data_IF_758594088313
#
_entry.id   IF_758594088313
#
_cell.length_a   1.000
_cell.length_b   1.000
_cell.length_c   1.000
_cell.angle_alpha   90.00
_cell.angle_beta   90.00
_cell.angle_gamma   90.00
#
_symmetry.space_group_name_H-M   'P 1'
#
loop_
_entity.id
_entity.type
_entity.pdbx_description
1 polymer ?
#
# COMPACT_ATOMS: atom_id res chain seq x y z
N UNK A 1 5.25 -10.27 -9.99
CA UNK A 1 4.08 -10.40 -9.56
C UNK A 1 2.93 -9.57 -10.37
N UNK A 2 2.36 -8.73 -10.67
CA UNK A 2 1.59 -8.08 -11.60
C UNK A 2 0.94 -8.74 -12.63
N UNK A 3 1.82 -9.63 -13.70
CA UNK A 3 1.17 -11.04 -14.59
C UNK A 3 0.49 -12.04 -13.61
N UNK A 4 0.91 -12.50 -12.35
CA UNK A 4 -0.34 -12.54 -11.89
C UNK A 4 -1.61 -12.85 -11.41
N UNK A 5 -1.08 -10.94 -11.18
CA UNK A 5 -2.83 -10.49 -10.56
C UNK A 5 -3.46 -10.11 -11.97
N UNK A 6 -3.14 -10.54 -13.35
CA UNK A 6 -3.96 -10.24 -14.39
C UNK A 6 -5.55 -10.57 -14.17
N UNK A 7 -5.69 -12.19 -13.68
CA UNK A 7 -6.93 -12.45 -13.94
C UNK A 7 -7.95 -11.65 -12.83
N UNK A 8 -7.53 -10.91 -11.91
CA UNK A 8 -8.40 -10.00 -11.09
C UNK A 8 -8.38 -8.80 -11.41
N UNK A 9 -7.82 -8.10 -12.65
CA UNK A 9 -7.55 -6.74 -13.69
C UNK A 9 -7.01 -7.00 -14.40
N UNK A 10 -7.68 -6.64 -15.32
CA UNK A 10 -6.94 -6.49 -16.78
C UNK A 10 -7.18 -5.18 -17.49
N UNK A 11 -7.71 -4.36 -17.20
CA UNK A 11 -8.66 -2.63 -17.64
C UNK A 11 -7.31 -2.11 -17.40
N UNK A 12 -6.43 -1.86 -16.41
CA UNK A 12 -5.03 -0.91 -16.59
C UNK A 12 -4.07 -1.90 -15.76
N UNK A 13 -3.33 -1.39 -15.73
CA UNK A 13 -1.49 -1.52 -15.22
C UNK A 13 -0.50 -0.91 -14.68
N UNK A 14 0.18 -0.73 -13.95
CA UNK A 14 0.93 0.30 -13.17
C UNK A 14 1.93 -0.02 -12.19
N UNK A 15 2.39 0.49 -11.73
CA UNK A 15 4.12 0.34 -10.95
C UNK A 15 4.67 1.62 -10.88
N UNK A 16 5.29 1.93 -9.50
CA UNK A 16 5.97 3.00 -8.96
C UNK A 16 6.74 2.12 -8.46
N UNK A 17 8.04 3.02 -8.84
CA UNK A 17 9.45 2.52 -8.38
C UNK A 17 9.95 3.75 -7.26
N UNK A 18 10.53 3.65 -6.36
CA UNK A 18 11.42 4.09 -5.64
C UNK A 18 12.96 3.95 -5.54
N UNK A 19 14.31 4.22 -5.88
CA UNK A 19 15.07 4.51 -6.08
C UNK A 19 16.30 4.86 -4.77
N UNK A 20 17.26 4.40 -4.68
CA UNK A 20 18.03 4.28 -3.48
C UNK A 20 18.60 5.95 -3.34
N UNK A 21 18.21 7.22 -4.74
CA UNK A 21 18.16 8.31 -4.40
C UNK A 21 16.97 8.77 -4.20
N UNK A 22 16.21 8.29 -3.45
CA UNK A 22 14.53 8.71 -3.20
C UNK A 22 13.94 9.50 -4.73
N UNK A 23 14.28 8.95 -5.68
CA UNK A 23 13.43 9.19 -6.61
C UNK A 23 11.81 8.19 -7.21
N UNK A 24 10.77 9.13 -7.49
CA UNK A 24 9.56 8.00 -7.71
C UNK A 24 9.96 7.91 -9.34
N UNK A 25 9.80 7.07 -9.84
CA UNK A 25 10.00 6.70 -10.95
C UNK A 25 8.25 5.59 -11.85
N UNK A 26 7.43 6.35 -12.13
CA UNK A 26 5.98 5.45 -12.04
C UNK A 26 6.02 5.47 -13.37
N UNK A 27 5.36 4.24 -14.38
CA UNK A 27 4.76 3.86 -15.41
C UNK A 27 3.32 3.03 -15.51
N UNK A 28 2.51 3.81 -15.74
CA UNK A 28 1.01 3.05 -15.76
C UNK A 28 0.22 3.51 -17.72
N UNK A 29 -0.36 2.14 -17.48
CA UNK A 29 -0.95 2.37 -18.97
C UNK A 29 -2.11 1.32 -18.97
N UNK A 30 -3.32 1.92 -19.67
CA UNK A 30 -4.36 1.05 -20.18
C UNK A 30 -4.04 -0.32 -20.57
N UNK A 31 -5.20 -1.27 -19.79
CA UNK A 31 -4.48 -2.52 -20.81
C UNK A 31 -3.55 -3.85 -19.69
N UNK A 32 -3.66 -4.71 -20.10
CA UNK A 32 -3.70 -6.27 -19.30
C UNK A 32 -2.34 -6.07 -18.92
N UNK A 33 -1.78 -6.91 -17.73
CA UNK A 33 -0.21 -7.31 -17.26
C UNK A 33 0.67 -7.52 -18.19
N UNK A 34 0.08 -8.49 -19.10
CA UNK A 34 0.89 -9.12 -19.96
C UNK A 34 0.92 -8.49 -20.92
N UNK A 35 0.27 -7.34 -21.56
CA UNK A 35 1.04 -6.75 -22.42
C UNK A 35 1.42 -4.77 -22.01
N UNK A 36 1.36 -4.75 -20.70
CA UNK A 36 1.75 -3.01 -20.92
C UNK A 36 2.57 -3.44 -19.70
N UNK A 37 3.65 -4.61 -19.07
CA UNK A 37 4.77 -4.81 -18.28
C UNK A 37 5.81 -4.53 -19.49
N UNK A 38 5.68 -5.64 -20.27
CA UNK A 38 6.67 -5.35 -21.45
C UNK A 38 7.06 -3.91 -22.24
N UNK A 39 5.88 -3.26 -22.20
CA UNK A 39 5.60 -2.29 -23.27
C UNK A 39 6.39 -1.00 -22.57
N UNK A 40 5.54 -0.65 -21.08
CA UNK A 40 6.46 0.18 -20.38
C UNK A 40 7.81 -0.21 -19.88
N UNK A 41 8.36 -1.53 -20.32
CA UNK A 41 9.69 -2.13 -19.47
C UNK A 41 9.67 -1.85 -18.22
N UNK A 42 8.28 -2.62 -17.44
CA UNK A 42 8.57 -2.27 -16.19
C UNK A 42 9.29 -3.61 -15.35
N UNK A 43 9.95 -4.05 -16.42
CA UNK A 43 10.80 -5.60 -15.57
C UNK A 43 12.05 -5.36 -15.70
N UNK A 44 12.71 -4.08 -16.65
CA UNK A 44 13.47 -3.29 -16.26
C UNK A 44 13.96 -2.14 -15.35
N UNK A 45 13.15 -1.81 -14.30
CA UNK A 45 13.63 -1.20 -13.31
C UNK A 45 14.06 -1.90 -12.04
N UNK A 46 15.10 -1.05 -11.84
CA UNK A 46 15.84 -1.84 -10.26
C UNK A 46 15.25 -0.68 -9.51
N UNK A 47 14.92 -0.99 -8.09
CA UNK A 47 14.93 0.14 -6.87
C UNK A 47 14.58 -0.64 -5.23
N UNK A 48 14.44 0.01 -4.54
CA UNK A 48 14.57 -0.37 -3.21
C UNK A 48 12.79 -1.45 -3.18
N UNK A 49 12.22 -0.51 -3.26
CA UNK A 49 10.71 0.17 -3.22
C UNK A 49 9.59 0.17 -4.21
N UNK A 50 8.67 -0.53 -4.29
CA UNK A 50 8.08 -1.25 -5.61
C UNK A 50 6.22 -1.32 -4.89
N UNK A 51 5.56 -0.37 -5.91
CA UNK A 51 4.42 -0.67 -5.62
C UNK A 51 3.67 -0.57 -7.00
N UNK A 52 3.11 -1.39 -6.89
CA UNK A 52 2.07 -2.06 -8.33
C UNK A 52 0.58 -2.15 -8.12
N UNK A 53 -0.15 -1.83 -9.43
CA UNK A 53 -1.75 -2.12 -9.45
C UNK A 53 -2.06 -2.71 -10.29
N UNK A 54 -2.61 -3.84 -10.78
CA UNK A 54 -3.47 -3.91 -11.89
C UNK A 54 -5.29 -3.73 -11.83
N UNK A 55 -5.92 -3.12 -12.49
CA UNK A 55 -6.93 -2.82 -12.24
C UNK A 55 -8.27 -3.35 -12.75
N UNK A 56 -9.43 -3.52 -12.21
CA UNK A 56 -10.82 -3.81 -12.77
C UNK A 56 -11.36 -2.55 -12.48
N UNK A 57 -11.87 -1.88 -13.56
CA UNK A 57 -12.83 -0.56 -13.18
C UNK A 57 -14.03 -0.49 -12.41
N UNK A 58 -14.36 -0.26 -11.56
CA UNK A 58 -15.64 -0.42 -10.73
C UNK A 58 -15.92 0.74 -11.04
N UNK A 59 -15.49 2.09 -10.20
CA UNK A 59 -15.57 3.45 -10.01
C UNK A 59 -14.51 4.24 -11.06
N UNK A 60 -15.12 5.74 -11.99
CA UNK A 60 -13.78 6.03 -13.08
C UNK A 60 -13.88 4.93 -14.26
N UNK A 61 -13.72 5.78 -15.34
CA UNK A 61 -13.23 5.08 -16.68
C UNK A 61 -12.16 4.59 -16.40
N UNK A 62 -11.64 3.63 -18.25
CA UNK A 62 -10.73 2.83 -17.99
C UNK A 62 -9.69 3.68 -18.93
N UNK A 63 -9.26 4.85 -18.55
CA UNK A 63 -8.12 5.90 -18.65
C UNK A 63 -6.68 5.73 -18.06
N UNK A 64 -5.35 5.87 -18.90
CA UNK A 64 -3.95 6.41 -18.32
C UNK A 64 -3.94 6.79 -16.63
N UNK A 65 -5.32 8.04 -17.07
CA UNK A 65 -5.25 8.88 -15.98
C UNK A 65 -5.80 8.11 -14.66
N UNK A 66 -6.63 7.21 -14.68
CA UNK A 66 -6.97 6.51 -13.40
C UNK A 66 -6.85 5.22 -13.79
N UNK A 67 -5.50 4.82 -14.03
CA UNK A 67 -4.85 3.65 -13.48
C UNK A 67 -4.26 3.94 -12.49
N UNK A 68 -3.68 3.30 -11.61
CA UNK A 68 -2.87 3.25 -10.54
C UNK A 68 -1.11 2.79 -10.79
N UNK A 69 -0.52 3.06 -9.64
CA UNK A 69 -0.42 3.96 -8.69
C UNK A 69 -0.64 5.03 -8.65
N UNK A 70 -0.72 5.86 -8.44
CA UNK A 70 -1.13 7.71 -8.05
C UNK A 70 -0.21 8.16 -7.43
N UNK A 71 0.26 9.22 -8.05
CA UNK A 71 1.82 10.08 -7.54
C UNK A 71 1.01 11.45 -7.40
N UNK A 72 0.85 11.60 -6.15
CA UNK A 72 0.10 13.14 -5.76
C UNK A 72 1.69 13.63 -5.19
N UNK A 73 1.84 15.28 -4.90
CA UNK A 73 2.83 16.09 -4.53
C UNK A 73 2.22 18.00 -4.42
N UNK A 74 0.96 17.65 -3.90
CA UNK A 74 0.58 19.05 -3.66
C UNK A 74 0.85 19.65 -2.59
N UNK A 75 1.00 18.82 -1.21
CA UNK A 75 2.17 19.20 -0.08
C UNK A 75 2.85 18.23 0.06
N UNK A 76 3.15 17.09 0.18
CA UNK A 76 3.85 16.26 0.12
C UNK A 76 3.88 15.09 -0.71
N UNK A 77 5.22 14.39 -1.23
CA UNK A 77 5.35 13.69 -2.13
C UNK A 77 5.16 12.60 -1.86
N UNK A 78 4.07 11.51 -2.06
CA UNK A 78 3.42 10.09 -1.96
C UNK A 78 3.32 9.78 -3.27
N UNK A 79 3.19 8.38 -2.89
CA UNK A 79 2.79 7.31 -4.03
C UNK A 79 1.92 6.57 -3.61
N UNK A 80 1.08 5.83 -3.93
CA UNK A 80 0.33 4.99 -3.19
C UNK A 80 -0.71 4.39 -4.33
N UNK A 81 -0.98 3.09 -4.15
CA UNK A 81 -2.34 2.18 -4.91
C UNK A 81 -2.95 2.20 -3.91
N UNK A 82 -4.71 1.56 -4.38
CA UNK A 82 -5.38 1.04 -3.14
C UNK A 82 -6.25 -0.47 -4.29
N UNK A 83 -6.87 -1.18 -3.52
CA UNK A 83 -7.80 -2.24 -3.55
C UNK A 83 -8.92 -2.52 -2.83
N UNK A 84 -9.76 -1.82 -3.25
CA UNK A 84 -11.20 -1.92 -3.05
C UNK A 84 -12.22 -1.07 -3.23
N UNK A 85 -13.11 -0.17 -2.65
CA UNK A 85 -13.94 0.87 -2.60
C UNK A 85 -13.92 1.88 -1.66
N UNK A 86 -13.82 3.08 -2.07
CA UNK A 86 -13.87 4.16 -1.33
C UNK A 86 -15.87 4.37 -1.52
N UNK A 87 -16.68 4.89 -0.23
CA UNK A 87 -17.64 4.96 -0.78
C UNK A 87 -18.12 6.93 -0.67
N UNK A 88 -17.66 6.99 0.24
CA UNK A 88 -17.47 8.36 0.08
C UNK A 88 -16.77 9.70 -0.75
N UNK A 89 -16.08 9.15 -1.68
CA UNK A 89 -14.98 9.54 -2.47
C UNK A 89 -15.67 11.25 -3.23
N UNK A 90 -16.93 11.22 -3.77
CA UNK A 90 -17.14 12.94 -3.84
C UNK A 90 -16.86 13.78 -2.96
N UNK A 91 -17.21 13.37 -1.54
CA UNK A 91 -17.27 14.11 -0.49
C UNK A 91 -16.12 14.65 -0.19
N UNK A 92 -15.17 13.34 -0.58
CA UNK A 92 -13.93 13.56 0.54
C UNK A 92 -13.21 14.40 -1.19
N UNK A 93 -12.89 13.88 -2.45
CA UNK A 93 -12.85 14.93 -3.41
C UNK A 93 -13.44 16.06 -3.05
N UNK A 94 -14.84 16.61 -2.81
CA UNK A 94 -14.65 18.40 -2.58
C UNK A 94 -13.85 18.42 -1.45
N UNK A 95 -14.27 18.09 -0.40
CA UNK A 95 -13.19 18.53 0.72
C UNK A 95 -11.25 18.42 0.67
N UNK A 96 -10.86 18.17 0.14
CA UNK A 96 -9.56 17.87 -0.98
C UNK A 96 -9.52 18.96 -1.19
N UNK A 97 -10.30 19.07 -2.24
CA UNK A 97 -9.96 20.60 -3.63
C UNK A 97 -10.02 21.82 -2.44
N UNK A 98 -11.09 21.99 -1.52
CA UNK A 98 -11.53 23.03 -0.88
C UNK A 98 -9.80 23.33 0.03
N UNK A 99 -8.82 22.16 0.39
CA UNK A 99 -7.80 22.72 0.98
C UNK A 99 -6.46 22.75 -0.03
N UNK A 100 -6.85 22.62 -1.25
CA UNK A 100 -5.98 23.02 -2.51
C UNK A 100 -5.05 21.83 -2.85
N UNK A 101 -5.51 20.47 -2.67
CA UNK A 101 -5.22 19.41 -3.74
C UNK A 101 -5.54 19.14 -4.82
N UNK A 102 -5.23 19.00 -5.76
CA UNK A 102 -5.45 18.82 -7.05
C UNK A 102 -5.58 17.18 -7.70
N UNK A 103 -6.93 16.75 -7.47
CA UNK A 103 -7.55 15.50 -7.60
C UNK A 103 -7.75 15.32 -9.06
N UNK A 104 -6.82 14.88 -9.92
CA UNK A 104 -6.73 14.76 -11.27
C UNK A 104 -7.65 13.70 -12.09
N UNK A 105 -7.86 12.49 -11.05
CA UNK A 105 -8.42 11.27 -11.25
C UNK A 105 -9.99 11.35 -10.58
N UNK A 106 -10.56 10.39 -11.56
CA UNK A 106 -12.30 9.49 -11.17
C UNK A 106 -11.47 8.63 -10.17
N UNK A 107 -10.74 7.87 -9.68
CA UNK A 107 -10.52 6.62 -8.99
C UNK A 107 -10.09 7.39 -7.95
N UNK A 108 -10.72 6.25 -7.02
CA UNK A 108 -11.20 6.64 -5.70
C UNK A 108 -9.75 6.21 -4.77
N UNK A 109 -8.83 5.49 -5.66
CA UNK A 109 -7.68 5.19 -4.64
C UNK A 109 -6.99 6.19 -4.83
N UNK A 110 -6.86 7.83 -5.69
CA UNK A 110 -6.16 8.79 -5.80
C UNK A 110 -6.61 9.43 -4.30
N UNK A 111 -7.76 9.77 -4.17
CA UNK A 111 -8.40 9.90 -2.83
C UNK A 111 -7.92 9.77 -1.65
N UNK A 112 -7.43 8.17 -1.20
CA UNK A 112 -6.84 7.83 -0.25
C UNK A 112 -5.31 8.18 -0.30
N UNK A 113 -4.83 8.65 -1.09
CA UNK A 113 -3.49 8.84 -1.18
C UNK A 113 -3.09 10.40 -0.66
N UNK A 114 -4.13 11.30 -1.31
CA UNK A 114 -4.42 12.75 -1.09
C UNK A 114 -4.53 12.58 0.50
N UNK A 115 -5.76 12.13 1.00
CA UNK A 115 -6.01 12.32 2.52
C UNK A 115 -4.56 12.04 3.29
N UNK A 116 -4.17 10.63 2.90
CA UNK A 116 -2.86 10.36 3.87
C UNK A 116 -2.40 12.00 3.67
N UNK A 117 -1.66 12.37 2.38
CA UNK A 117 -0.72 13.35 2.16
C UNK A 117 -1.36 14.58 3.33
N UNK A 118 -2.52 15.38 3.15
CA UNK A 118 -3.44 16.43 3.96
C UNK A 118 -2.96 16.09 5.13
N UNK A 119 -2.70 15.23 6.11
CA UNK A 119 -2.99 14.33 7.28
C UNK A 119 -1.40 14.46 7.58
N UNK A 120 -0.60 14.04 6.35
CA UNK A 120 1.08 13.86 6.82
C UNK A 120 1.56 15.40 6.71
N UNK A 121 0.88 16.04 5.86
CA UNK A 121 1.35 17.61 5.94
C UNK A 121 1.16 18.31 6.97
N UNK A 122 0.09 17.94 7.99
CA UNK A 122 -0.35 18.35 9.27
C UNK A 122 0.47 18.15 10.16
N UNK A 123 0.85 16.98 10.24
CA UNK A 123 2.02 16.13 11.27
C UNK A 123 3.04 16.68 11.07
N UNK A 124 3.79 17.39 10.16
CA UNK A 124 4.88 17.59 9.68
C UNK A 124 5.28 18.94 11.28
N UNK A 125 4.50 19.24 11.48
CA UNK A 125 4.03 20.69 12.25
C UNK A 125 3.71 19.88 13.91
N UNK A 126 3.73 18.87 13.61
CA UNK A 126 3.60 18.48 15.51
C UNK A 126 4.76 18.49 16.15
N UNK A 127 5.36 19.40 17.12
CA UNK A 127 6.16 19.14 18.28
C UNK A 127 6.36 17.42 18.54
N UNK A 128 7.78 16.83 18.76
CA UNK A 128 8.28 15.91 19.45
C UNK A 128 6.91 15.95 20.35
N UNK A 129 6.74 16.34 21.64
CA UNK A 129 5.84 16.26 22.73
C UNK A 129 4.49 15.62 21.78
N UNK A 130 4.05 16.11 20.79
CA UNK A 130 2.79 15.91 20.43
C UNK A 130 2.59 14.63 19.99
N UNK A 131 4.13 13.72 19.55
CA UNK A 131 3.82 12.46 19.22
C UNK A 131 3.89 11.66 20.42
N UNK A 132 4.42 12.36 21.65
CA UNK A 132 4.54 11.08 23.13
C UNK A 132 3.64 10.13 22.93
N UNK A 133 2.14 10.78 23.07
CA UNK A 133 1.37 9.13 22.90
C UNK A 133 1.67 7.90 22.16
N UNK A 134 2.32 8.11 20.65
CA UNK A 134 2.07 7.66 19.89
C UNK A 134 4.18 6.65 20.11
N UNK A 135 5.05 7.34 20.81
CA UNK A 135 6.13 7.11 21.22
C UNK A 135 6.10 6.04 22.23
N UNK A 136 5.08 6.52 23.50
CA UNK A 136 4.85 5.27 24.57
C UNK A 136 3.94 4.61 24.16
N UNK A 137 2.83 4.33 23.28
CA UNK A 137 2.38 3.06 22.90
C UNK A 137 3.45 2.18 22.01
N UNK A 138 4.53 2.93 21.15
CA UNK A 138 5.76 2.33 20.76
C UNK A 138 6.26 0.86 21.82
N UNK A 139 6.68 2.44 22.92
CA UNK A 139 7.57 1.34 23.74
C UNK A 139 7.15 0.61 24.85
N UNK A 140 5.87 0.70 25.14
CA UNK A 140 5.06 -0.44 25.29
C UNK A 140 4.61 -1.84 24.53
N UNK A 141 5.09 -1.43 23.58
CA UNK A 141 5.13 -2.94 22.67
C UNK A 141 6.11 -3.63 22.82
N UNK A 142 7.69 -2.98 23.54
CA UNK A 142 8.99 -3.84 23.87
C UNK A 142 9.27 -3.82 22.56
N UNK A 143 9.27 -2.92 21.69
CA UNK A 143 10.33 -2.78 20.77
C UNK A 143 11.18 -2.06 20.74
N UNK A 144 12.23 -2.80 20.54
CA UNK A 144 13.45 -2.20 21.63
C UNK A 144 14.19 -1.35 20.49
N UNK A 145 14.19 -0.88 19.80
CA UNK A 145 14.74 0.31 18.76
C UNK A 145 13.64 1.08 18.04
N UNK A 146 14.32 2.15 18.27
CA UNK A 146 13.42 3.75 17.80
C UNK A 146 13.23 4.05 16.39
N UNK A 147 11.57 3.69 15.90
CA UNK A 147 11.08 4.03 14.89
C UNK A 147 11.34 5.27 14.34
N UNK A 148 11.69 6.16 13.53
CA UNK A 148 11.61 7.24 13.24
C UNK A 148 10.42 8.33 13.61
N UNK A 149 10.94 9.02 13.85
CA UNK A 149 9.53 10.72 14.32
C UNK A 149 8.94 10.44 12.80
N UNK A 150 9.45 10.55 11.22
CA UNK A 150 8.72 10.16 10.32
C UNK A 150 7.79 9.43 10.20
N UNK A 151 8.18 7.98 10.51
CA UNK A 151 7.30 7.14 10.49
C UNK A 151 6.26 7.09 11.33
N UNK A 152 6.57 7.54 12.20
CA UNK A 152 5.32 7.62 13.52
C UNK A 152 4.14 8.78 12.99
N UNK A 153 4.61 9.61 12.37
CA UNK A 153 3.86 10.85 11.76
C UNK A 153 3.20 10.37 10.53
N UNK A 154 3.27 9.53 9.72
CA UNK A 154 3.20 8.80 8.40
C UNK A 154 1.95 8.04 9.16
N UNK A 155 2.24 7.29 10.38
CA UNK A 155 1.36 6.33 10.75
C UNK A 155 0.08 6.82 11.44
N UNK A 156 0.44 8.38 12.09
CA UNK A 156 -0.64 9.04 12.56
C UNK A 156 -1.43 9.26 11.71
N UNK A 157 -0.80 10.04 10.28
CA UNK A 157 -1.46 10.50 9.29
C UNK A 157 -2.46 9.26 8.32
N UNK A 158 -2.20 8.20 8.28
CA UNK A 158 -2.71 7.22 7.61
C UNK A 158 -3.91 6.73 8.95
N UNK A 159 -4.07 7.07 10.00
CA UNK A 159 -4.78 6.84 10.93
C UNK A 159 -6.02 7.89 11.26
N UNK A 160 -5.36 9.12 10.93
CA UNK A 160 -6.70 10.49 10.12
C UNK A 160 -7.34 10.36 9.28
N UNK A 161 -6.60 9.60 8.49
CA UNK A 161 -6.89 9.54 7.15
C UNK A 161 -8.19 8.37 6.83
N UNK A 162 -7.92 7.37 7.40
CA UNK A 162 -8.42 6.13 7.15
C UNK A 162 -10.32 6.11 8.39
N UNK A 163 -9.78 7.36 9.39
CA UNK A 163 -11.11 7.76 10.03
C UNK A 163 -12.07 8.07 9.23
N UNK A 164 -11.76 9.11 7.92
CA UNK A 164 -12.40 9.87 7.32
C UNK A 164 -13.28 9.00 5.89
N UNK A 165 -12.23 7.81 5.92
CA UNK A 165 -12.39 7.27 4.38
C UNK A 165 -13.22 6.04 4.48
N UNK A 166 -14.85 6.41 4.09
CA UNK A 166 -15.19 4.82 4.14
C UNK A 166 -15.77 3.91 3.23
N UNK A 167 -16.09 2.63 3.80
CA UNK A 167 -15.62 1.61 2.67
C UNK A 167 -15.21 0.21 2.97
N UNK A 168 -14.69 -0.43 1.92
CA UNK A 168 -14.15 -1.53 2.09
C UNK A 168 -12.39 -1.38 1.20
N UNK A 169 -11.24 -1.36 1.84
CA UNK A 169 -10.23 -1.32 1.01
C UNK A 169 -9.05 -2.13 1.81
N UNK A 170 -7.65 -2.05 0.78
CA UNK A 170 -5.88 -1.99 1.26
C UNK A 170 -6.01 -1.26 0.19
N UNK A 171 -4.96 -0.38 1.00
CA UNK A 171 -3.89 0.22 0.76
C UNK A 171 -2.59 0.50 0.58
N UNK A 172 -1.52 1.36 -0.33
CA UNK A 172 -0.28 0.73 0.25
C UNK A 172 0.49 2.60 -0.19
N UNK A 173 0.85 3.03 0.43
CA UNK A 173 1.42 4.34 0.57
C UNK A 173 2.87 4.61 0.73
N UNK A 174 3.69 4.97 -0.18
CA UNK A 174 5.41 5.53 -0.25
C UNK A 174 5.65 6.57 -0.01
N UNK A 175 6.31 7.55 1.25
CA UNK A 175 7.15 8.89 1.41
C UNK A 175 8.27 8.46 0.40
N UNK A 176 9.31 9.11 -0.72
CA UNK A 176 10.77 8.91 -1.35
C UNK A 176 11.75 9.04 0.34
N UNK A 177 11.06 9.86 1.05
CA UNK A 177 12.01 10.37 2.32
C UNK A 177 11.96 9.60 3.23
N UNK A 178 11.29 8.89 3.32
CA UNK A 178 11.09 7.97 4.69
C UNK A 178 11.62 6.13 4.33
N UNK A 179 11.60 5.73 5.08
CA UNK A 179 12.68 4.37 5.09
C UNK A 179 10.89 3.51 4.68
N UNK A 180 11.06 2.56 3.67
CA UNK A 180 9.75 1.52 3.52
C UNK A 180 8.70 1.72 3.00
N UNK A 181 8.12 0.95 3.30
CA UNK A 181 6.28 0.98 2.68
C UNK A 181 5.31 1.21 4.17
N UNK A 182 3.83 1.83 3.69
CA UNK A 182 2.76 1.26 4.77
C UNK A 182 1.99 0.95 4.03
N UNK A 183 1.35 -0.07 4.69
CA UNK A 183 -0.38 -0.17 4.26
C UNK A 183 -1.34 -0.90 5.27
N UNK A 184 -2.56 -0.11 4.61
CA UNK A 184 -3.49 0.08 5.47
C UNK A 184 -4.42 -1.48 5.01
N UNK A 185 -5.44 -2.45 5.50
CA UNK A 185 -6.91 -3.38 5.72
C UNK A 185 -7.60 -2.56 6.18
N UNK A 186 -8.18 -2.83 5.75
CA UNK A 186 -9.61 -2.44 5.89
C UNK A 186 -10.80 -2.44 5.36
N UNK A 187 -11.53 -3.86 5.37
CA UNK A 187 -12.27 -4.38 4.63
C UNK A 187 -12.13 -4.99 3.50
N UNK A 188 -10.61 -4.72 3.01
CA UNK A 188 -10.40 -5.60 1.54
C UNK A 188 -9.37 -6.79 2.10
N UNK A 189 -8.95 -8.22 1.54
CA UNK A 189 -7.56 -8.81 1.60
C UNK A 189 -6.45 -7.71 1.18
N UNK A 190 -5.99 -7.72 2.51
CA UNK A 190 -4.26 -7.84 2.82
C UNK A 190 -3.48 -8.91 3.51
N UNK A 191 -2.64 -9.26 2.46
CA UNK A 191 -1.55 -11.01 3.03
C UNK A 191 0.09 -9.88 2.94
N UNK A 192 0.78 -10.48 3.90
CA UNK A 192 2.35 -9.75 4.17
C UNK A 192 3.29 -11.21 4.41
N UNK A 193 4.12 -11.00 3.45
CA UNK A 193 5.11 -12.36 3.84
C UNK A 193 6.60 -11.85 3.77
N UNK A 194 7.46 -12.06 4.71
CA UNK A 194 8.31 -11.90 4.60
C UNK A 194 9.54 -13.35 3.96
N UNK A 195 10.52 -12.85 2.99
CA UNK A 195 11.30 -14.10 2.44
C UNK A 195 12.80 -13.88 2.10
N UNK A 196 13.84 -14.64 1.85
CA UNK A 196 15.39 -14.08 1.33
C UNK A 196 15.54 -14.47 0.03
N UNK A 197 15.71 -13.96 -0.85
CA UNK A 197 16.63 -14.44 -2.08
C UNK A 197 17.96 -14.01 -2.13
N UNK A 198 18.52 -14.18 -3.02
CA UNK A 198 19.88 -13.84 -3.54
C UNK A 198 20.27 -12.67 -3.25
N UNK A 199 19.32 -11.79 -3.09
CA UNK A 199 19.24 -10.35 -3.14
C UNK A 199 19.18 -9.42 -1.76
N UNK A 200 18.99 -10.73 -1.07
CA UNK A 200 18.72 -9.95 0.18
C UNK A 200 17.39 -10.24 0.65
N UNK A 201 16.93 -10.06 2.11
CA UNK A 201 15.40 -10.00 2.35
C UNK A 201 14.52 -9.49 1.90
N UNK A 202 13.57 -9.67 1.69
CA UNK A 202 12.35 -9.01 1.00
C UNK A 202 10.87 -8.48 1.89
N UNK A 203 9.96 -8.20 2.34
CA UNK A 203 8.83 -8.02 2.70
C UNK A 203 7.86 -7.89 1.62
N UNK A 204 7.31 -8.85 1.09
CA UNK A 204 5.85 -8.56 0.04
C UNK A 204 4.43 -8.56 0.25
N UNK A 205 3.83 -7.46 -0.24
CA UNK A 205 2.39 -7.47 0.10
C UNK A 205 1.86 -7.53 -1.23
N UNK A 206 0.51 -8.33 -0.92
CA UNK A 206 -0.61 -8.61 -1.90
C UNK A 206 -2.14 -8.65 -1.67
N UNK A 207 -2.67 -8.03 -2.11
CA UNK A 207 -4.38 -8.23 -1.68
C UNK A 207 -4.83 -9.79 -1.90
N UNK A 208 -3.51 -10.26 -3.22
CA UNK A 208 -3.84 -12.04 -3.04
C UNK A 208 -2.59 -12.85 -2.59
N UNK A 209 -3.56 -13.88 -1.72
CA UNK A 209 -2.63 -14.82 -1.16
C UNK A 209 -1.61 -15.66 -1.55
N UNK A 210 -2.32 -16.12 -3.39
CA UNK A 210 -1.04 -17.03 -4.20
C UNK A 210 -0.16 -15.77 -4.68
N UNK A 211 -0.03 -14.63 -5.26
CA UNK A 211 0.68 -13.71 -5.31
C UNK A 211 1.95 -14.00 -3.85
N UNK A 212 1.42 -13.56 -2.95
CA UNK A 212 2.31 -13.97 -1.83
C UNK A 212 3.35 -15.75 -1.67
N UNK A 213 2.27 -16.12 -1.89
CA UNK A 213 2.74 -17.87 -1.27
C UNK A 213 3.80 -18.21 -2.34
N UNK A 214 3.68 -17.61 -3.55
CA UNK A 214 4.30 -17.48 -5.25
C UNK A 214 5.72 -17.10 -4.36
N UNK A 215 6.31 -16.51 -3.69
CA UNK A 215 7.35 -15.64 -3.23
C UNK A 215 8.28 -16.29 -1.84
N UNK A 216 7.30 -16.15 -0.91
CA UNK A 216 7.35 -16.80 0.35
C UNK A 216 6.03 -17.70 0.83
N UNK A 217 6.37 -18.53 1.97
CA UNK A 217 4.98 -19.35 2.79
C UNK A 217 5.37 -18.82 4.53
N UNK A 218 6.25 -17.58 4.70
CA UNK A 218 7.00 -17.30 5.64
C UNK A 218 5.94 -16.10 5.66
N UNK A 219 4.42 -16.01 6.32
CA UNK A 219 3.74 -14.96 6.45
C UNK A 219 3.94 -14.25 7.87
N UNK A 220 3.67 -12.50 7.69
CA UNK A 220 3.49 -11.72 8.49
C UNK A 220 1.63 -12.09 9.01
N UNK A 221 0.99 -12.11 10.15
CA UNK A 221 0.10 -11.68 10.47
C UNK A 221 -0.56 -10.65 10.72
N UNK A 222 -1.54 -9.85 9.64
CA UNK A 222 -2.08 -8.93 9.84
C UNK A 222 -3.37 -9.25 9.46
N UNK A 223 -4.30 -8.01 10.74
CA UNK A 223 -5.80 -8.59 11.00
C UNK A 223 -6.51 -7.50 10.25
N UNK A 224 -7.83 -7.63 10.18
CA UNK A 224 -8.49 -6.79 10.46
C UNK A 224 -8.44 -5.35 10.92
N UNK A 225 -8.34 -4.15 10.38
CA UNK A 225 -8.48 -2.58 10.88
C UNK A 225 -6.98 -2.82 11.66
N UNK A 226 -6.03 -3.15 10.86
CA UNK A 226 -4.50 -3.04 11.38
C UNK A 226 -4.02 -2.53 9.69
N UNK A 227 -2.81 -1.91 10.32
CA UNK A 227 -1.96 -1.25 8.90
C UNK A 227 -0.34 -1.84 9.59
N UNK A 228 0.35 -2.14 8.27
CA UNK A 228 1.58 -2.03 8.60
C UNK A 228 2.45 -1.62 7.90
N UNK A 229 3.80 -1.25 8.50
CA UNK A 229 5.11 -0.09 7.95
C UNK A 229 6.07 -1.60 7.85
N UNK A 230 6.25 -1.16 6.71
CA UNK A 230 7.86 -2.18 6.39
C UNK A 230 8.95 -1.79 5.76
N UNK A 231 10.38 -2.12 6.22
CA UNK A 231 11.74 -2.52 5.10
C UNK A 231 11.54 -3.82 4.85
N UNK A 232 12.66 -3.71 4.14
CA UNK A 232 13.36 -5.19 4.06
C UNK A 232 13.75 -6.30 4.85
N UNK A 233 13.85 -5.36 6.11
CA UNK A 233 14.42 -6.11 7.42
C UNK A 233 13.48 -6.19 8.72
N UNK A 234 12.54 -5.25 8.70
CA UNK A 234 11.54 -4.74 9.79
C UNK A 234 10.43 -4.73 9.42
N UNK A 235 9.57 -4.96 10.15
CA UNK A 235 7.99 -4.40 9.68
C UNK A 235 7.59 -4.25 11.73
N UNK A 236 6.32 -3.41 11.47
CA UNK A 236 6.07 -2.57 12.59
C UNK A 236 4.37 -3.11 12.44
N UNK A 237 3.43 -3.78 12.87
CA UNK A 237 2.17 -3.27 12.93
C UNK A 237 1.32 -2.76 13.81
N UNK A 238 0.40 -1.63 13.23
CA UNK A 238 -0.21 -1.01 14.12
C UNK A 238 -2.16 -0.90 13.88
N UNK A 239 -2.90 -0.40 14.79
CA UNK A 239 -4.27 -0.82 14.36
C UNK A 239 -4.33 0.80 13.98
N UNK A 240 -5.23 0.81 13.32
CA UNK A 240 -6.32 2.23 12.67
C UNK A 240 -6.96 3.02 12.69
N UNK A 241 -7.57 2.37 14.14
CA UNK A 241 -8.61 2.76 15.10
C UNK A 241 -8.16 2.73 16.46
N UNK A 242 -9.46 3.94 17.62
CA UNK A 242 -8.91 3.58 18.86
C UNK A 242 -7.72 4.16 19.61
N UNK A 243 -7.28 3.64 20.38
CA UNK A 243 -5.93 4.03 21.26
C UNK A 243 -4.86 3.47 20.59
N UNK A 244 -3.71 3.92 20.04
CA UNK A 244 -2.57 3.67 19.65
C UNK A 244 -1.85 2.29 19.88
N UNK A 245 -2.13 1.19 19.52
CA UNK A 245 -1.15 0.34 19.70
C UNK A 245 -0.37 -0.46 18.52
N UNK A 246 1.04 -0.94 19.03
CA UNK A 246 1.47 -1.49 17.74
C UNK A 246 2.28 -2.67 18.13
N UNK A 247 2.49 -3.41 17.49
CA UNK A 247 2.69 -4.94 17.48
C UNK A 247 3.47 -5.37 16.48
N UNK A 248 4.47 -6.50 16.95
CA UNK A 248 5.56 -7.08 15.69
C UNK A 248 4.61 -8.43 16.06
N UNK A 249 4.06 -8.92 15.19
CA UNK A 249 3.34 -10.40 15.30
C UNK A 249 4.84 -11.65 15.20
N UNK A 250 4.82 -12.81 15.92
CA UNK A 250 5.48 -13.42 15.37
C UNK A 250 5.39 -13.70 13.40
N UNK A 251 6.17 -14.40 13.21
CA UNK A 251 5.75 -14.64 11.57
C UNK A 251 5.52 -16.30 11.69
N UNK A 252 4.50 -16.33 10.80
CA UNK A 252 3.78 -18.05 10.54
C UNK A 252 4.10 -18.78 9.30
N UNK A 253 4.08 -19.98 9.42
CA UNK A 253 4.35 -20.46 8.36
C UNK A 253 3.23 -20.98 7.55
N UNK A 254 3.15 -20.57 6.12
CA UNK A 254 1.56 -21.18 5.69
C UNK A 254 1.46 -22.27 5.50
N UNK A 255 0.36 -23.10 6.32
CA UNK A 255 0.28 -24.66 5.60
C UNK A 255 -0.22 -24.42 4.09
N UNK A 256 -0.78 -23.70 3.31
CA UNK A 256 -1.13 -23.46 1.93
C UNK A 256 0.33 -23.59 1.20
N UNK A 257 0.57 -24.13 -0.09
CA UNK A 257 1.37 -23.72 -0.74
C UNK A 257 0.69 -23.10 -2.23
N UNK A 258 2.03 -22.83 -3.14
CA UNK A 258 1.25 -22.56 -4.47
C UNK A 258 0.50 -23.47 -5.09
N UNK A 259 1.00 -24.53 -4.95
CA UNK A 259 0.14 -25.88 -5.48
C UNK A 259 -1.04 -26.15 -5.16
N UNK A 260 -1.42 -25.83 -4.06
CA UNK A 260 -2.48 -25.73 -3.09
C UNK A 260 -4.12 -24.22 -3.61
N UNK A 261 -3.33 -23.47 -4.02
CA UNK A 261 -3.89 -22.36 -4.42
C UNK A 261 -4.07 -22.26 -6.33
N UNK A 262 -3.61 -23.53 -6.98
CA UNK A 262 -3.75 -23.79 -8.38
C UNK A 262 -5.44 -23.90 -8.97
N UNK A 263 -5.75 -23.39 -9.80
CA UNK A 263 -7.06 -23.59 -10.53
C UNK A 263 -7.15 -25.22 -10.55
N UNK A 264 -8.14 -25.74 -10.50
CA UNK A 264 -8.24 -27.41 -10.86
C UNK A 264 -8.56 -26.91 -12.25
N UNK A 265 -8.03 -27.88 -13.08
CA UNK A 265 -8.03 -28.02 -14.75
C UNK A 265 -9.39 -27.92 -15.43
N UNK A 266 -10.26 -28.20 -14.49
CA UNK A 266 -11.41 -28.21 -15.02
C UNK A 266 -12.61 -27.06 -15.09
N UNK A 267 -11.65 -26.11 -14.54
CA UNK A 267 -12.34 -24.25 -14.60
C UNK A 267 -10.81 -23.55 -14.99
N UNK A 268 -11.10 -22.53 -15.99
CA UNK A 268 -10.90 -21.72 -17.07
C UNK A 268 -10.47 -20.79 -16.48
N UNK A 269 -11.07 -20.16 -14.96
CA UNK A 269 -10.97 -18.91 -14.51
C UNK A 269 -11.24 -19.17 -12.84
N UNK A 270 -10.60 -18.22 -12.09
CA UNK A 270 -10.75 -18.26 -10.92
C UNK A 270 -12.22 -17.43 -10.58
N UNK A 271 -12.29 -16.66 -11.39
CA UNK A 271 -13.94 -16.08 -11.30
C UNK A 271 -15.00 -16.09 -12.54
#
# INVERSE_FOLDING_TARGET
>A
LLKRLEYRGYDSTGAAFISADKRITLRKKVGAPSKVCPLLKIDSFSGQRFIGQVRWATYGGVTDVNSQPHHVHCKMELVGAHNGNISNTDTLKAWLTARGHAVISDNDGEIIVHLIEEHYSAAQSLASSDLAYLRKAYANAGLAEGVPDGVLRMIEAIRRAQALAEGSYAAAVSDPQLPGVFAIKSGSSLYAGFGSDAFGNFIVLSSDLTSVLSKTRTLIPLSEGEGIWFTENQYLVFNLQGQPFFSHPRLKRSKLSIKDTQLSPEYQHYM
#
